data_IF_254093278317
#
_entry.id   IF_254093278317
#
_cell.length_a   1.000
_cell.length_b   1.000
_cell.length_c   1.000
_cell.angle_alpha   90.00
_cell.angle_beta   90.00
_cell.angle_gamma   90.00
#
_symmetry.space_group_name_H-M   'P 1'
#
loop_
_entity.id
_entity.type
_entity.pdbx_description
1 polymer ?
#
# COMPACT_ATOMS: atom_id res chain seq x y z
N UNK A 1 67.51 -40.82 -9.99
CA UNK A 1 67.49 -41.09 -8.75
C UNK A 1 67.72 -39.73 -7.52
N UNK A 2 67.25 -39.20 -7.03
CA UNK A 2 67.44 -38.71 -5.54
C UNK A 2 68.20 -39.80 -4.96
N UNK A 3 69.09 -39.92 -4.08
CA UNK A 3 68.96 -39.94 -2.46
C UNK A 3 69.53 -38.81 -2.09
N UNK A 4 69.41 -38.40 -0.81
CA UNK A 4 69.16 -38.65 0.89
C UNK A 4 68.80 -38.02 1.66
N UNK A 5 68.65 -38.27 2.99
CA UNK A 5 67.82 -37.98 3.85
C UNK A 5 68.93 -37.09 5.43
N UNK A 6 68.53 -36.69 5.86
CA UNK A 6 68.81 -36.47 7.43
C UNK A 6 67.96 -35.72 7.94
N UNK A 7 66.93 -35.44 8.61
CA UNK A 7 66.25 -35.78 9.43
C UNK A 7 66.59 -34.97 10.34
N UNK A 8 65.83 -34.74 12.01
CA UNK A 8 65.65 -34.91 13.53
C UNK A 8 64.86 -34.06 14.06
N UNK A 9 63.70 -34.38 14.28
CA UNK A 9 63.22 -34.69 15.51
C UNK A 9 62.49 -33.21 16.15
N UNK A 10 61.08 -33.58 16.93
CA UNK A 10 60.02 -34.02 17.42
C UNK A 10 59.10 -33.55 18.90
N UNK A 11 57.67 -33.19 18.29
CA UNK A 11 57.38 -33.20 19.65
C UNK A 11 55.48 -32.84 19.35
N UNK A 12 54.68 -34.07 18.66
CA UNK A 12 53.12 -33.83 19.55
C UNK A 12 52.70 -32.65 20.12
N UNK A 13 51.58 -32.45 19.60
CA UNK A 13 50.43 -33.20 20.04
C UNK A 13 49.22 -32.73 18.73
N UNK A 14 48.31 -33.65 18.86
CA UNK A 14 47.41 -34.31 18.40
C UNK A 14 46.01 -33.06 17.62
N UNK A 15 45.18 -32.92 16.12
CA UNK A 15 44.00 -32.92 16.45
C UNK A 15 43.04 -32.40 16.97
N UNK A 16 42.30 -31.18 16.93
CA UNK A 16 40.92 -30.99 16.15
C UNK A 16 40.45 -29.77 15.44
N UNK A 17 39.60 -30.01 14.77
CA UNK A 17 38.60 -29.09 13.68
C UNK A 17 38.61 -27.89 13.98
N UNK A 18 38.21 -27.10 13.21
CA UNK A 18 38.10 -25.04 12.98
C UNK A 18 36.20 -25.28 13.27
N UNK A 19 35.49 -25.12 14.22
CA UNK A 19 33.88 -24.76 13.77
C UNK A 19 33.77 -23.29 13.66
N UNK A 20 33.15 -22.56 13.01
CA UNK A 20 32.94 -21.16 12.37
C UNK A 20 31.50 -21.22 13.10
N UNK A 21 31.48 -20.65 14.18
CA UNK A 21 30.66 -20.05 14.95
C UNK A 21 29.86 -18.28 14.45
N UNK A 22 28.49 -18.74 14.26
CA UNK A 22 27.88 -17.68 14.26
C UNK A 22 27.61 -17.17 14.91
N UNK A 23 28.08 -15.93 15.83
CA UNK A 23 27.58 -15.47 16.96
C UNK A 23 26.15 -15.03 17.35
N UNK A 24 25.75 -15.99 17.62
CA UNK A 24 24.18 -15.88 18.64
C UNK A 24 23.77 -14.96 18.98
N UNK A 25 22.83 -14.12 18.86
CA UNK A 25 22.29 -12.36 19.22
C UNK A 25 21.07 -13.27 20.18
N UNK A 26 21.02 -14.04 21.33
CA UNK A 26 19.96 -14.26 22.13
C UNK A 26 20.61 -13.28 23.21
N UNK A 27 19.56 -12.82 23.14
CA UNK A 27 18.49 -11.71 24.28
C UNK A 27 20.01 -12.16 25.98
N UNK A 28 20.56 -10.65 25.77
CA UNK A 28 20.22 -9.74 27.41
C UNK A 28 19.49 -9.38 27.81
N UNK A 29 18.62 -9.56 28.31
CA UNK A 29 17.60 -8.52 29.36
C UNK A 29 18.40 -7.49 29.99
N UNK A 30 18.00 -6.40 28.89
CA UNK A 30 18.37 -5.02 29.61
C UNK A 30 16.76 -4.75 30.53
N UNK A 31 16.68 -4.32 31.67
CA UNK A 31 15.35 -3.86 32.45
C UNK A 31 14.90 -2.84 31.67
N UNK A 32 13.56 -2.52 32.08
CA UNK A 32 12.04 -1.92 31.53
C UNK A 32 12.51 -0.78 31.23
N UNK A 33 13.51 -0.19 31.49
CA UNK A 33 14.34 1.09 30.36
C UNK A 33 14.52 1.06 29.05
N UNK A 34 15.41 -0.07 29.28
CA UNK A 34 15.77 -0.56 27.31
C UNK A 34 14.97 -0.90 26.33
N UNK A 35 13.66 -1.45 26.55
CA UNK A 35 12.46 -1.47 26.05
C UNK A 35 11.68 -0.14 25.72
N UNK A 36 11.70 1.25 26.43
CA UNK A 36 10.85 1.88 26.05
C UNK A 36 11.72 2.82 25.73
N UNK A 37 13.07 3.01 25.60
CA UNK A 37 14.15 3.37 25.10
C UNK A 37 13.81 3.06 23.15
N UNK A 38 14.60 1.77 23.26
CA UNK A 38 14.20 1.05 21.35
C UNK A 38 12.65 1.45 21.19
N UNK A 39 11.85 1.20 21.75
CA UNK A 39 10.48 1.81 21.25
C UNK A 39 10.13 3.28 21.41
N UNK A 40 10.75 4.20 21.98
CA UNK A 40 10.48 5.74 21.39
C UNK A 40 11.83 5.78 20.29
N UNK A 41 12.67 5.21 20.36
CA UNK A 41 13.58 5.36 18.94
C UNK A 41 13.21 4.83 17.95
N UNK A 42 12.74 3.81 17.73
CA UNK A 42 11.52 3.58 16.89
C UNK A 42 10.30 4.14 16.21
N UNK A 43 9.60 4.80 17.09
CA UNK A 43 8.38 5.37 17.02
C UNK A 43 9.12 7.24 16.93
N UNK A 44 10.14 7.64 17.26
CA UNK A 44 10.87 8.54 16.71
C UNK A 44 11.31 8.25 15.32
N UNK A 45 11.94 7.59 14.94
CA UNK A 45 12.65 7.19 13.72
C UNK A 45 11.70 6.95 12.53
N UNK A 46 10.31 6.25 12.84
CA UNK A 46 9.19 6.39 12.40
C UNK A 46 8.54 7.05 11.92
N UNK A 47 8.78 8.44 12.69
CA UNK A 47 7.99 9.78 13.05
C UNK A 47 9.38 10.79 11.97
N UNK A 48 10.79 10.13 12.07
CA UNK A 48 11.62 10.92 11.24
C UNK A 48 11.62 11.03 9.84
N UNK A 49 10.92 9.13 9.50
CA UNK A 49 10.62 8.68 8.38
C UNK A 49 9.35 9.17 7.86
N UNK A 50 8.21 9.34 8.43
CA UNK A 50 7.27 10.51 8.42
C UNK A 50 7.26 11.48 8.10
N UNK A 51 8.03 12.07 8.85
CA UNK A 51 8.41 13.50 8.63
C UNK A 51 9.41 13.77 7.51
N UNK A 52 10.53 12.72 7.06
CA UNK A 52 11.35 12.90 6.26
C UNK A 52 10.61 12.54 4.67
N UNK A 53 9.23 12.55 4.43
CA UNK A 53 8.31 12.46 2.96
C UNK A 53 8.18 13.99 2.86
N UNK A 54 8.72 14.03 1.61
CA UNK A 54 9.06 15.65 0.59
C UNK A 54 8.33 16.00 -0.28
N UNK A 55 7.67 16.89 -0.53
CA UNK A 55 7.20 17.58 -1.54
C UNK A 55 6.46 17.25 -2.61
N UNK A 56 4.57 16.91 -2.50
CA UNK A 56 4.28 16.33 -3.64
C UNK A 56 5.04 17.31 -5.01
N UNK A 57 5.59 16.36 -5.64
CA UNK A 57 6.28 16.76 -7.06
C UNK A 57 5.37 17.60 -8.15
N UNK A 58 4.03 16.60 -8.15
CA UNK A 58 2.76 16.37 -9.34
C UNK A 58 2.06 15.84 -8.61
N UNK A 59 0.60 16.07 -9.34
CA UNK A 59 -0.47 15.10 -9.39
C UNK A 59 -0.75 14.16 -10.53
N UNK A 60 -0.65 13.33 -10.74
CA UNK A 60 -0.72 12.38 -11.81
C UNK A 60 -2.13 11.79 -12.32
N UNK A 61 -3.11 11.59 -10.93
CA UNK A 61 -4.48 11.51 -11.19
C UNK A 61 -5.38 12.36 -10.46
N UNK A 62 -6.30 12.84 -10.49
CA UNK A 62 -7.19 13.81 -9.36
C UNK A 62 -9.06 13.34 -10.05
N UNK A 63 -9.38 12.68 -9.51
CA UNK A 63 -10.68 12.31 -9.69
C UNK A 63 -11.56 12.68 -8.79
N UNK A 64 -12.42 13.44 -9.14
CA UNK A 64 -13.12 13.69 -7.88
C UNK A 64 -15.28 13.42 -8.70
N UNK A 65 -14.83 13.11 -10.12
CA UNK A 65 -16.29 12.13 -10.75
C UNK A 65 -17.05 13.63 -10.95
N UNK A 66 -17.38 15.03 -10.49
CA UNK A 66 -17.97 16.37 -11.05
C UNK A 66 -18.10 16.52 -12.42
N UNK A 67 -17.37 16.01 -13.05
CA UNK A 67 -17.77 15.73 -14.81
C UNK A 67 -19.41 14.51 -14.75
N UNK A 68 -19.58 14.40 -13.80
CA UNK A 68 -20.76 13.35 -14.03
C UNK A 68 -20.16 11.94 -15.12
N UNK A 69 -18.96 12.04 -15.03
CA UNK A 69 -18.34 10.81 -16.08
C UNK A 69 -17.28 9.92 -15.07
N UNK A 70 -16.95 8.61 -15.69
CA UNK A 70 -15.67 8.13 -14.66
C UNK A 70 -14.52 8.49 -15.29
N UNK A 71 -14.49 9.24 -15.55
CA UNK A 71 -12.84 10.68 -16.42
C UNK A 71 -11.93 9.00 -17.28
N UNK A 72 -10.66 9.26 -16.23
CA UNK A 72 -10.04 7.97 -16.70
C UNK A 72 -10.16 6.69 -16.34
N UNK A 73 -11.30 6.50 -15.18
CA UNK A 73 -11.70 5.42 -15.11
C UNK A 73 -12.60 4.25 -16.26
N UNK A 74 -12.45 3.13 -16.26
CA UNK A 74 -13.15 2.47 -16.93
C UNK A 74 -13.33 1.05 -16.15
N UNK A 75 -14.90 0.94 -16.45
CA UNK A 75 -15.73 -0.32 -15.41
C UNK A 75 -15.82 -1.78 -16.15
N UNK A 76 -14.93 -2.40 -15.58
CA UNK A 76 -15.63 -3.78 -16.20
C UNK A 76 -17.09 -4.18 -16.48
N UNK A 77 -17.89 -3.81 -16.22
CA UNK A 77 -19.43 -3.94 -16.35
C UNK A 77 -19.88 -2.63 -16.09
N UNK A 78 -20.28 -2.03 -17.02
CA UNK A 78 -20.87 -0.16 -17.19
C UNK A 78 -22.16 -0.53 -16.05
N UNK A 79 -23.04 -1.60 -15.96
CA UNK A 79 -23.90 -2.00 -15.05
C UNK A 79 -23.29 -1.45 -13.34
N UNK A 80 -22.50 -2.18 -13.33
CA UNK A 80 -21.82 -2.35 -11.79
C UNK A 80 -20.91 -0.91 -11.23
N UNK A 81 -20.66 -0.44 -11.79
CA UNK A 81 -19.25 0.55 -11.21
C UNK A 81 -19.91 1.70 -11.76
N UNK A 82 -20.48 2.62 -11.56
CA UNK A 82 -21.54 4.34 -11.85
C UNK A 82 -21.20 5.09 -11.25
N UNK A 83 -21.18 6.31 -11.61
CA UNK A 83 -21.08 7.85 -11.17
C UNK A 83 -22.76 8.17 -10.88
N UNK A 84 -22.89 8.55 -9.59
CA UNK A 84 -24.09 8.49 -8.78
C UNK A 84 -23.97 10.08 -8.38
N UNK A 85 -25.26 10.80 -8.12
CA UNK A 85 -25.13 12.28 -7.47
C UNK A 85 -26.40 12.06 -6.02
N UNK A 86 -26.80 11.24 -5.93
CA UNK A 86 -27.83 11.09 -4.98
C UNK A 86 -28.10 10.06 -3.97
N UNK A 87 -28.78 9.58 -2.86
CA UNK A 87 -28.84 8.28 -2.63
C UNK A 87 -28.97 7.13 -3.08
N UNK A 88 -27.96 6.38 -2.64
CA UNK A 88 -27.86 4.74 -3.02
C UNK A 88 -29.46 4.53 -3.56
N UNK A 89 -29.85 3.55 -4.49
CA UNK A 89 -31.24 3.38 -5.17
C UNK A 89 -32.03 2.14 -3.72
N UNK A 90 -31.15 1.59 -2.97
CA UNK A 90 -31.44 0.59 -2.13
C UNK A 90 -31.22 0.86 -1.19
N UNK A 91 -32.54 0.42 -0.32
CA UNK A 91 -32.88 1.08 1.24
C UNK A 91 -31.79 0.66 2.22
N UNK A 92 -31.10 1.62 3.26
CA UNK A 92 -30.51 1.11 4.28
C UNK A 92 -28.77 0.90 3.67
N UNK A 93 -28.75 1.26 2.51
CA UNK A 93 -27.34 1.72 1.90
C UNK A 93 -27.34 2.86 1.69
N UNK A 94 -25.94 3.76 1.40
CA UNK A 94 -25.82 4.78 1.11
C UNK A 94 -23.84 5.03 1.00
N UNK A 95 -23.65 5.91 0.32
CA UNK A 95 -23.46 7.59 0.89
C UNK A 95 -25.29 8.41 0.46
N UNK A 96 -25.40 9.08 1.12
CA UNK A 96 -26.34 9.99 0.67
C UNK A 96 -26.09 11.09 -0.35
N UNK A 97 -24.61 11.46 -0.33
CA UNK A 97 -24.17 12.13 -1.39
C UNK A 97 -22.57 11.80 -1.45
N UNK A 98 -21.50 12.53 -2.74
CA UNK A 98 -20.28 12.72 -2.55
C UNK A 98 -19.35 13.13 -1.28
N UNK A 99 -18.13 13.18 -1.51
CA UNK A 99 -17.57 13.98 0.10
C UNK A 99 -17.03 14.92 -0.39
N UNK A 100 -17.74 15.94 0.44
CA UNK A 100 -18.06 17.43 0.44
C UNK A 100 -18.27 17.81 -1.17
N UNK A 101 -19.08 16.47 -2.06
CA UNK A 101 -18.96 17.31 -3.10
C UNK A 101 -20.56 16.77 -3.80
N UNK A 102 -20.55 16.60 -5.02
CA UNK A 102 -22.13 16.46 -5.55
C UNK A 102 -22.16 14.86 -6.33
N UNK A 103 -21.02 14.60 -6.98
CA UNK A 103 -20.86 12.91 -7.80
C UNK A 103 -19.93 12.32 -6.84
N UNK A 104 -20.23 11.08 -6.87
CA UNK A 104 -19.22 9.46 -6.78
C UNK A 104 -19.24 8.71 -7.68
N UNK A 105 -18.50 8.02 -7.71
CA UNK A 105 -19.18 6.77 -7.88
C UNK A 105 -19.09 5.37 -6.96
N UNK A 106 -20.04 4.62 -7.17
CA UNK A 106 -20.55 3.32 -6.12
C UNK A 106 -20.74 2.59 -7.38
N UNK A 107 -20.36 1.15 -6.57
CA UNK A 107 -20.59 -0.31 -6.83
C UNK A 107 -21.89 -0.96 -6.67
N UNK A 108 -22.90 -0.77 -7.50
CA UNK A 108 -24.47 -1.25 -7.60
C UNK A 108 -23.96 -2.94 -6.84
N UNK A 109 -24.30 -3.51 -6.10
CA UNK A 109 -24.50 -4.97 -5.71
C UNK A 109 -26.36 -5.50 -5.96
N UNK A 110 -26.91 -4.40 -5.75
CA UNK A 110 -28.59 -5.56 -6.21
C UNK A 110 -28.63 -6.58 -6.89
N UNK A 111 -27.75 -6.75 -7.57
CA UNK A 111 -27.76 -7.92 -8.91
C UNK A 111 -26.61 -8.77 -8.91
N UNK A 112 -26.19 -9.24 -7.73
CA UNK A 112 -24.90 -9.78 -7.41
C UNK A 112 -25.12 -11.01 -7.13
N UNK A 113 -26.17 -11.72 -7.72
CA UNK A 113 -26.08 -13.51 -7.39
C UNK A 113 -25.58 -13.98 -8.58
N UNK A 114 -24.93 -15.14 -8.59
CA UNK A 114 -23.80 -15.50 -7.55
C UNK A 114 -23.54 -14.10 -7.22
N UNK A 115 -22.25 -14.34 -6.00
CA UNK A 115 -21.56 -13.16 -5.57
C UNK A 115 -20.40 -12.88 -7.02
N UNK A 116 -19.92 -11.18 -6.90
CA UNK A 116 -19.62 -11.03 -8.59
C UNK A 116 -18.03 -10.52 -8.20
N UNK A 117 -17.32 -10.22 -8.89
CA UNK A 117 -15.73 -9.04 -8.91
C UNK A 117 -16.04 -8.83 -10.02
N UNK A 118 -16.09 -7.43 -9.80
CA UNK A 118 -16.18 -6.05 -10.52
C UNK A 118 -14.71 -5.16 -10.41
N UNK A 119 -14.45 -4.48 -11.78
CA UNK A 119 -13.48 -3.65 -11.48
C UNK A 119 -14.04 -2.47 -11.81
N UNK A 120 -13.18 -1.52 -11.31
CA UNK A 120 -13.09 -0.21 -11.73
C UNK A 120 -11.42 0.30 -12.41
N UNK A 121 -11.16 0.46 -12.95
CA UNK A 121 -9.58 0.48 -13.55
C UNK A 121 -9.51 1.87 -14.32
N UNK A 122 -8.14 2.15 -13.83
CA UNK A 122 -7.75 3.69 -14.18
C UNK A 122 -7.28 3.67 -15.84
N UNK A 123 -7.12 4.25 -16.80
CA UNK A 123 -5.88 4.02 -17.73
C UNK A 123 -4.19 4.46 -17.44
N UNK A 124 -3.59 4.02 -18.32
CA UNK A 124 -2.04 3.66 -17.93
C UNK A 124 -1.77 5.16 -17.62
N UNK A 125 -1.22 5.28 -16.70
CA UNK A 125 -0.64 6.69 -15.98
C UNK A 125 0.96 6.75 -16.12
N UNK A 126 2.05 7.49 -15.98
CA UNK A 126 3.30 8.01 -15.99
C UNK A 126 3.93 8.21 -14.91
N UNK A 127 4.42 7.56 -14.11
CA UNK A 127 5.29 8.52 -12.82
C UNK A 127 6.91 8.82 -13.10
N UNK A 128 7.32 9.63 -12.68
CA UNK A 128 8.77 9.95 -12.83
C UNK A 128 9.62 8.92 -12.11
N UNK A 129 10.61 8.68 -12.63
CA UNK A 129 11.66 7.82 -12.22
C UNK A 129 12.28 7.62 -11.06
N UNK A 130 12.56 6.80 -10.31
CA UNK A 130 12.82 7.10 -8.96
C UNK A 130 12.28 8.24 -7.98
N UNK A 131 10.87 8.31 -8.29
CA UNK A 131 10.24 8.47 -7.68
C UNK A 131 8.97 7.75 -6.89
N UNK A 132 8.35 8.19 -5.45
CA UNK A 132 7.36 7.09 -4.84
C UNK A 132 6.20 8.02 -5.13
N UNK A 133 5.21 6.98 -4.89
CA UNK A 133 3.77 6.89 -5.03
C UNK A 133 2.80 7.63 -3.90
N UNK A 134 2.07 8.67 -3.83
CA UNK A 134 0.72 8.52 -2.74
C UNK A 134 -0.52 8.43 -3.34
N UNK A 135 -1.63 7.41 -2.95
CA UNK A 135 -2.72 7.29 -3.40
C UNK A 135 -3.23 7.98 -1.89
N UNK A 136 -4.37 8.73 -2.26
CA UNK A 136 -5.46 8.84 -1.22
C UNK A 136 -6.95 8.96 -1.95
N UNK A 137 -7.78 8.11 -1.39
CA UNK A 137 -9.53 7.98 -1.96
C UNK A 137 -10.29 8.12 -0.26
N UNK A 138 -11.20 8.87 -0.80
CA UNK A 138 -12.40 8.73 -0.01
C UNK A 138 -13.34 7.57 -0.36
N UNK A 139 -13.95 6.82 1.07
CA UNK A 139 -14.64 5.72 0.78
C UNK A 139 -16.08 5.57 1.37
N UNK A 140 -16.99 4.98 1.45
CA UNK A 140 -18.11 4.68 1.92
C UNK A 140 -18.90 3.41 2.05
N UNK A 141 -19.04 2.89 3.03
CA UNK A 141 -19.57 1.48 2.79
C UNK A 141 -20.41 1.03 3.94
N UNK A 142 -21.67 1.30 3.62
CA UNK A 142 -22.77 0.67 4.75
C UNK A 142 -23.90 0.08 4.12
N UNK A 143 -24.47 -0.85 4.72
CA UNK A 143 -25.14 -2.09 4.04
C UNK A 143 -24.42 -3.16 4.56
N UNK A 144 -25.81 -4.32 5.70
CA UNK A 144 -25.74 -5.70 5.76
C UNK A 144 -25.09 -6.36 4.97
N UNK A 145 -25.04 -6.26 4.21
CA UNK A 145 -24.51 -7.64 2.68
C UNK A 145 -23.26 -6.80 1.94
N UNK A 146 -23.14 -5.94 2.65
CA UNK A 146 -21.41 -5.40 1.92
C UNK A 146 -20.17 -6.69 1.50
N UNK A 147 -19.45 -6.68 0.63
CA UNK A 147 -18.83 -7.50 0.10
C UNK A 147 -17.09 -6.99 0.97
N UNK A 148 -17.04 -7.22 -0.39
CA UNK A 148 -15.36 -6.46 0.01
C UNK A 148 -14.69 -5.25 -1.05
N UNK A 149 -14.50 -4.16 -0.75
CA UNK A 149 -13.67 -3.35 -1.63
C UNK A 149 -12.02 -3.26 -1.74
N UNK A 150 -11.35 -2.84 -2.96
CA UNK A 150 -9.81 -3.55 -2.06
C UNK A 150 -9.81 -2.23 -3.53
N UNK A 151 -8.20 -1.96 -3.33
CA UNK A 151 -7.39 -1.10 -3.93
C UNK A 151 -6.22 -2.13 -4.34
N UNK A 152 -5.45 -1.92 -6.15
CA UNK A 152 -5.12 -2.69 -6.50
C UNK A 152 -4.06 -1.71 -7.61
N UNK A 153 -2.59 -2.12 -7.25
CA UNK A 153 -2.10 -1.39 -8.34
C UNK A 153 -1.41 -2.79 -9.51
N UNK A 154 -0.63 -2.25 -10.46
CA UNK A 154 0.09 -3.47 -11.37
C UNK A 154 0.87 -2.77 -12.72
N UNK A 155 2.23 -2.89 -12.44
CA UNK A 155 3.06 -2.77 -13.63
C UNK A 155 3.13 -3.04 -14.97
N UNK A 156 2.78 -2.70 -16.11
CA UNK A 156 2.19 -3.27 -16.91
C UNK A 156 3.71 -3.84 -18.13
N UNK A 157 4.48 -3.19 -17.96
CA UNK A 157 5.77 -3.29 -18.50
C UNK A 157 6.62 -4.60 -17.59
N UNK A 158 5.71 -4.85 -16.45
CA UNK A 158 7.17 -6.22 -14.96
C UNK A 158 7.00 -7.53 -15.82
N UNK A 159 7.73 -8.82 -15.28
CA UNK A 159 7.76 -9.42 -15.64
C UNK A 159 7.16 -10.36 -14.61
N UNK A 160 6.55 -9.58 -13.56
CA UNK A 160 5.48 -10.31 -12.41
C UNK A 160 3.94 -9.68 -12.86
N UNK A 161 3.50 -10.45 -13.94
CA UNK A 161 1.92 -9.91 -14.79
C UNK A 161 0.91 -9.62 -13.85
N UNK A 162 1.32 -9.21 -12.44
CA UNK A 162 0.17 -9.90 -11.00
C UNK A 162 -0.88 -8.27 -10.97
N UNK A 163 -1.59 -8.30 -10.24
CA UNK A 163 -2.19 -7.12 -9.41
C UNK A 163 -1.81 -7.78 -8.16
N UNK A 164 -0.85 -6.36 -7.48
CA UNK A 164 -0.53 -5.99 -6.20
C UNK A 164 -1.86 -5.28 -5.77
N UNK A 165 -1.75 -6.01 -3.87
CA UNK A 165 -3.18 -5.52 -3.37
C UNK A 165 -2.55 -4.33 -2.52
N UNK A 166 -2.96 -3.32 -2.44
CA UNK A 166 -2.61 -2.10 -1.89
C UNK A 166 -3.23 -1.83 -0.47
N UNK A 167 -4.88 -2.06 -0.75
CA UNK A 167 -5.41 -2.09 0.65
C UNK A 167 -7.07 -2.40 0.36
N UNK A 168 -7.46 -2.94 1.23
CA UNK A 168 -8.67 -3.88 1.43
C UNK A 168 -9.44 -3.64 2.57
N UNK A 169 -10.75 -3.86 2.52
CA UNK A 169 -11.76 -3.64 3.52
C UNK A 169 -13.10 -4.38 2.97
N UNK A 170 -13.42 -5.15 4.35
CA UNK A 170 -14.71 -6.02 4.34
C UNK A 170 -15.49 -5.60 5.37
N UNK A 171 -16.94 -5.78 4.79
CA UNK A 171 -17.75 -5.29 5.61
C UNK A 171 -18.52 -4.14 6.11
N UNK A 172 -19.63 -3.83 6.50
CA UNK A 172 -19.66 -2.82 6.76
C UNK A 172 -18.53 -1.87 7.40
N UNK A 173 -18.72 -0.59 7.44
CA UNK A 173 -17.71 0.14 8.17
C UNK A 173 -18.37 1.56 8.24
N UNK A 174 -19.37 2.07 8.52
CA UNK A 174 -20.38 3.27 8.61
C UNK A 174 -21.75 2.67 8.76
N UNK A 175 -22.35 3.76 10.03
CA UNK A 175 -23.09 3.36 10.70
C UNK A 175 -24.47 3.65 9.67
N UNK A 176 -24.75 4.43 8.88
CA UNK A 176 -25.84 5.08 8.26
C UNK A 176 -25.35 5.75 7.28
N UNK A 177 -25.95 6.26 6.19
CA UNK A 177 -26.18 6.38 4.65
C UNK A 177 -25.51 8.32 5.15
N UNK A 178 -25.59 8.85 5.97
CA UNK A 178 -25.29 9.77 6.43
C UNK A 178 -23.71 10.11 7.05
N UNK A 179 -23.71 9.13 7.62
CA UNK A 179 -21.77 9.23 8.00
C UNK A 179 -21.00 9.86 7.17
N UNK A 180 -19.95 10.43 7.88
CA UNK A 180 -18.87 10.89 6.61
C UNK A 180 -18.06 9.82 6.20
N UNK A 181 -17.26 10.51 5.17
CA UNK A 181 -16.99 9.55 4.06
C UNK A 181 -15.58 9.06 5.06
N UNK A 182 -14.87 7.80 5.16
CA UNK A 182 -13.83 7.43 5.30
C UNK A 182 -12.64 7.54 4.44
N UNK A 183 -11.62 8.33 4.65
CA UNK A 183 -10.33 8.51 3.77
C UNK A 183 -9.16 7.34 4.03
N UNK A 184 -9.14 7.26 3.39
CA UNK A 184 -7.38 6.04 3.07
C UNK A 184 -6.38 7.09 2.66
N UNK A 185 -5.66 6.88 3.24
CA UNK A 185 -4.12 7.96 2.81
C UNK A 185 -2.76 6.68 2.93
N UNK A 186 -2.50 5.72 1.66
CA UNK A 186 -1.44 5.21 1.50
C UNK A 186 -0.14 5.75 0.87
N UNK A 187 0.60 6.23 1.72
CA UNK A 187 2.03 6.66 1.97
C UNK A 187 3.24 5.64 1.79
N UNK A 188 4.05 5.84 0.78
CA UNK A 188 4.97 4.74 0.29
C UNK A 188 4.34 3.57 -0.10
N UNK A 189 3.79 3.56 -1.33
CA UNK A 189 3.29 2.24 -2.30
C UNK A 189 4.37 1.77 -2.34
N UNK A 190 5.39 1.94 -1.89
CA UNK A 190 6.86 1.20 -2.94
C UNK A 190 6.99 0.30 -1.77
N UNK A 191 6.02 -1.13 -2.72
CA UNK A 191 5.83 -2.29 -1.89
C UNK A 191 7.47 -3.22 -2.04
N UNK A 192 8.67 -2.22 -1.84
CA UNK A 192 9.74 -2.86 -2.05
C UNK A 192 10.02 -3.05 -3.49
N UNK A 193 8.82 -2.72 -4.12
CA UNK A 193 8.80 -2.92 -5.99
C UNK A 193 8.99 -1.79 -6.05
N UNK A 194 10.22 -1.55 -7.29
CA UNK A 194 10.79 -1.02 -8.33
C UNK A 194 9.23 -0.80 -9.34
N UNK A 195 8.13 -0.58 -9.28
CA UNK A 195 7.24 -0.16 -10.14
C UNK A 195 8.42 0.76 -11.58
N UNK A 196 7.54 0.33 -12.69
CA UNK A 196 8.36 0.91 -14.15
C UNK A 196 8.03 2.46 -13.75
N UNK A 197 7.63 3.17 -14.64
CA UNK A 197 7.54 4.42 -14.81
C UNK A 197 5.73 4.15 -15.17
N UNK A 198 5.90 3.27 -15.82
CA UNK A 198 3.69 3.21 -16.15
C UNK A 198 3.13 1.95 -15.03
N UNK A 199 2.11 2.41 -14.79
CA UNK A 199 1.33 2.22 -13.73
C UNK A 199 -0.45 2.16 -14.38
N UNK A 200 -0.83 1.32 -13.88
CA UNK A 200 -2.55 0.70 -13.28
C UNK A 200 -2.27 0.63 -12.11
N UNK A 201 -3.96 1.70 -11.74
CA UNK A 201 -4.64 1.34 -10.92
C UNK A 201 -6.02 0.49 -10.67
N UNK A 202 -6.48 -0.26 -10.02
CA UNK A 202 -7.95 -0.90 -9.76
C UNK A 202 -8.51 -0.65 -8.78
N UNK A 203 -9.62 -0.57 -8.55
CA UNK A 203 -10.46 -0.44 -7.21
C UNK A 203 -11.42 -1.60 -7.77
N UNK A 204 -11.64 -2.96 -6.64
CA UNK A 204 -12.22 -3.96 -7.07
C UNK A 204 -12.99 -4.62 -6.04
N UNK A 205 -14.19 -4.59 -6.23
CA UNK A 205 -15.63 -4.69 -5.40
C UNK A 205 -15.76 -6.42 -6.00
N UNK A 206 -15.48 -7.20 -4.35
CA UNK A 206 -16.18 -8.17 -4.53
C UNK A 206 -17.67 -8.42 -3.76
N UNK A 207 -19.32 -8.36 -4.09
CA UNK A 207 -20.17 -8.56 -3.39
C UNK A 207 -20.50 -9.87 -2.97
N UNK A 208 -20.59 -9.76 -1.55
CA UNK A 208 -21.18 -10.69 -0.76
C UNK A 208 -22.99 -11.07 -1.23
N UNK A 209 -23.37 -12.17 -0.34
CA UNK A 209 -24.58 -12.75 -0.72
C UNK A 209 -25.87 -11.76 -0.12
N UNK A 210 -26.69 -10.85 -1.01
CA UNK A 210 -27.69 -10.11 -0.70
C UNK A 210 -27.49 -8.77 -1.44
N UNK A 211 -28.70 -7.93 -1.29
CA UNK A 211 -28.51 -6.69 -2.27
C UNK A 211 -28.22 -5.52 -1.11
N UNK A 212 -27.79 -5.33 -0.30
CA UNK A 212 -27.46 -4.49 1.06
C UNK A 212 -25.84 -4.12 0.67
N UNK A 213 -25.08 -3.90 -0.06
CA UNK A 213 -23.60 -4.10 -0.47
C UNK A 213 -23.22 -2.57 -0.87
N UNK A 214 -24.05 -2.04 -0.91
CA UNK A 214 -23.23 -1.09 -2.01
C UNK A 214 -21.94 0.00 -1.72
N UNK A 215 -20.69 -0.56 -2.37
CA UNK A 215 -19.77 0.36 -1.81
C UNK A 215 -19.68 1.77 -2.59
N UNK A 216 -19.53 3.08 -2.49
CA UNK A 216 -18.80 4.22 -2.68
C UNK A 216 -17.34 4.59 -2.54
N UNK A 217 -16.61 5.07 -3.84
CA UNK A 217 -15.64 6.06 -3.90
C UNK A 217 -15.68 7.04 -4.29
N UNK A 218 -14.59 8.08 -3.81
CA UNK A 218 -14.64 9.50 -4.09
C UNK A 218 -13.57 9.99 -3.70
N UNK A 219 -13.18 11.67 -4.28
CA UNK A 219 -12.11 12.38 -3.93
C UNK A 219 -10.49 11.51 -4.10
N UNK A 220 -10.59 10.65 -5.27
CA UNK A 220 -9.35 10.03 -5.80
C UNK A 220 -8.23 10.94 -5.87
N UNK A 221 -7.15 10.30 -5.28
CA UNK A 221 -5.89 11.44 -5.72
C UNK A 221 -4.27 10.42 -5.90
N UNK A 222 -3.69 10.39 -6.88
CA UNK A 222 -2.46 9.82 -7.26
C UNK A 222 -1.42 10.95 -7.01
N UNK A 223 -0.52 11.08 -6.06
CA UNK A 223 0.42 12.10 -6.66
C UNK A 223 1.98 11.15 -6.60
N UNK A 224 3.11 11.76 -7.10
CA UNK A 224 4.29 11.38 -6.54
C UNK A 224 5.43 12.20 -5.94
N UNK A 225 6.01 11.20 -4.86
CA UNK A 225 6.70 12.95 -4.32
C UNK A 225 8.38 12.14 -4.59
N UNK A 226 9.25 12.84 -4.04
CA UNK A 226 11.04 12.45 -3.47
C UNK A 226 11.43 12.43 -2.16
N UNK A 227 11.66 11.56 -1.83
CA UNK A 227 12.07 11.29 -0.30
C UNK A 227 13.32 12.22 -0.31
N UNK A 228 13.77 13.39 0.74
CA UNK A 228 14.90 13.61 1.01
C UNK A 228 15.96 12.93 1.13
N UNK A 229 17.31 13.49 0.68
CA UNK A 229 17.94 12.64 0.48
C UNK A 229 18.86 12.54 2.11
N UNK A 230 19.05 11.71 2.32
CA UNK A 230 19.85 11.06 4.11
C UNK A 230 21.17 11.00 3.53
N UNK A 231 21.72 11.93 3.36
CA UNK A 231 23.23 12.28 3.37
C UNK A 231 23.80 12.13 4.75
N UNK A 232 24.56 11.10 4.83
CA UNK A 232 25.09 11.25 6.17
C UNK A 232 25.89 12.60 6.27
N UNK A 233 25.42 12.98 7.38
CA UNK A 233 26.17 14.18 7.87
C UNK A 233 27.77 13.34 8.02
N UNK A 234 29.08 13.28 7.29
CA UNK A 234 29.99 12.59 7.46
C UNK A 234 30.62 13.97 9.26
N UNK A 235 30.08 13.19 10.43
CA UNK A 235 30.95 13.83 11.60
C UNK A 235 32.33 13.32 11.47
N UNK A 236 33.05 14.42 10.47
CA UNK A 236 34.11 15.19 10.36
C UNK A 236 35.17 14.34 11.93
N UNK A 237 35.91 13.38 11.22
CA UNK A 237 37.10 12.72 12.01
C UNK A 237 38.12 14.09 12.26
N UNK A 238 38.13 14.61 13.66
CA UNK A 238 39.00 15.40 14.18
C UNK A 238 40.08 14.67 14.34
N UNK A 239 41.48 14.44 13.42
CA UNK A 239 42.49 14.08 13.73
C UNK A 239 42.88 14.96 15.00
N UNK A 240 42.77 14.90 16.32
CA UNK A 240 43.70 15.38 17.55
C UNK A 240 44.58 14.34 18.04
#
# INVERSE_FOLDING_TARGET
MPPTAGNLVASSDSVTSVPTKEEDIATRNFGDNGNQKLVQHSSEISQLQRSAMTRSTGVLIHETFETGTLGIFTSSDSGFWKVHNRSTASSNTGPVGGDNSKYYVHAESSANFPTRTEYLTSNVFSKTVGYFLGISFSYHMHGDDMGTLALEVMAPDSYDTGWSLLWNQSGQTHENSTSDWAVVNLEDTSTGRAYSSQLIIRFKMTTANGYKGDAAIDSIMVQEYILPSTTPTSAGNKLD
#
